data_IF_236760633007
#
_entry.id   IF_236760633007
#
_cell.length_a   1.000
_cell.length_b   1.000
_cell.length_c   1.000
_cell.angle_alpha   90.00
_cell.angle_beta   90.00
_cell.angle_gamma   90.00
#
_symmetry.space_group_name_H-M   'P 1'
#
loop_
_entity.id
_entity.type
_entity.pdbx_description
1 polymer ?
#
# COMPACT_ATOMS: atom_id res chain seq x y z
N UNK A 1 -4.39 -27.43 -19.15
CA UNK A 1 -4.99 -26.42 -18.19
C UNK A 1 -3.84 -26.20 -17.31
N UNK A 2 -3.17 -25.22 -17.23
CA UNK A 2 -2.07 -25.44 -16.35
C UNK A 2 -1.44 -24.01 -16.03
N UNK A 3 -2.45 -22.74 -16.28
CA UNK A 3 -1.80 -21.88 -16.43
C UNK A 3 -2.80 -20.62 -14.91
N UNK A 4 -3.19 -21.34 -14.25
CA UNK A 4 -3.99 -20.54 -12.94
C UNK A 4 -2.51 -20.87 -11.72
N UNK A 5 -2.41 -20.18 -10.80
CA UNK A 5 -1.62 -19.76 -9.52
C UNK A 5 -2.77 -19.71 -8.71
N UNK A 6 -3.49 -20.71 -8.01
CA UNK A 6 -4.40 -20.70 -7.27
C UNK A 6 -4.10 -19.89 -6.02
N UNK A 7 -4.75 -18.78 -5.44
CA UNK A 7 -4.73 -18.32 -4.26
C UNK A 7 -5.48 -18.57 -3.66
N UNK A 8 -4.74 -18.96 -2.49
CA UNK A 8 -5.35 -19.59 -0.67
C UNK A 8 -6.09 -19.08 0.07
N UNK A 9 -5.11 -17.61 0.12
CA UNK A 9 -5.25 -16.45 0.99
C UNK A 9 -7.06 -16.11 0.80
N UNK A 10 -8.10 -16.24 1.90
CA UNK A 10 -9.37 -15.66 2.09
C UNK A 10 -9.28 -14.58 2.61
N UNK A 11 -9.63 -13.85 1.14
CA UNK A 11 -9.35 -12.05 1.73
C UNK A 11 -10.70 -11.92 2.07
N UNK A 12 -11.12 -10.91 3.34
CA UNK A 12 -12.50 -10.75 3.69
C UNK A 12 -13.02 -9.89 2.48
N UNK A 13 -13.25 -9.65 1.39
CA UNK A 13 -13.30 -8.98 0.41
C UNK A 13 -12.78 -9.67 -0.77
N UNK A 14 -14.17 -9.03 -2.06
CA UNK A 14 -13.70 -9.76 -3.22
C UNK A 14 -13.01 -8.14 -3.68
N UNK A 15 -12.22 -8.26 -4.93
CA UNK A 15 -11.79 -7.52 -5.60
C UNK A 15 -12.20 -7.53 -7.23
N UNK A 16 -13.09 -6.10 -7.39
CA UNK A 16 -13.89 -6.35 -9.04
C UNK A 16 -13.60 -5.02 -9.54
N UNK A 17 -13.62 -5.47 -11.51
CA UNK A 17 -13.70 -3.93 -12.08
C UNK A 17 -14.81 -3.52 -12.23
N UNK A 18 -14.86 -2.28 -11.72
CA UNK A 18 -16.02 -1.64 -12.73
C UNK A 18 -15.99 -1.58 -14.45
N UNK A 19 -17.02 -0.90 -15.06
CA UNK A 19 -17.58 -0.25 -16.09
C UNK A 19 -16.38 0.52 -16.46
N UNK A 20 -16.09 1.57 -15.67
CA UNK A 20 -15.52 2.71 -15.96
C UNK A 20 -13.74 2.73 -16.14
N UNK A 21 -13.54 1.36 -15.77
CA UNK A 21 -11.97 0.87 -15.40
C UNK A 21 -11.38 0.92 -14.17
N UNK A 22 -12.57 1.69 -12.64
CA UNK A 22 -12.06 1.72 -11.82
C UNK A 22 -12.31 0.27 -10.99
N UNK A 23 -10.91 -0.23 -10.16
CA UNK A 23 -11.14 -1.06 -9.14
C UNK A 23 -11.53 -1.27 -8.11
N UNK A 24 -12.32 -1.70 -7.35
CA UNK A 24 -12.88 -1.95 -6.29
C UNK A 24 -12.87 -2.85 -5.17
N UNK A 25 -13.08 -2.80 -3.83
CA UNK A 25 -12.87 -3.93 -3.29
C UNK A 25 -14.72 -3.75 -2.31
N UNK A 26 -15.13 -5.44 -2.53
CA UNK A 26 -16.23 -5.37 -2.07
C UNK A 26 -15.90 -6.30 -0.33
N UNK A 27 -16.23 -5.69 0.58
CA UNK A 27 -15.88 -6.76 1.88
C UNK A 27 -17.63 -7.52 2.31
N UNK A 28 -18.55 -7.82 1.91
CA UNK A 28 -19.82 -8.41 2.09
C UNK A 28 -20.93 -8.44 1.16
N UNK A 29 -20.40 -8.97 -0.27
CA UNK A 29 -20.52 -9.51 -1.34
C UNK A 29 -20.43 -8.21 -1.95
N UNK A 30 -21.37 -8.80 -3.41
CA UNK A 30 -21.40 -7.63 -4.77
C UNK A 30 -22.94 -6.75 -4.36
N UNK A 31 -23.79 -6.95 -3.92
CA UNK A 31 -24.84 -6.20 -3.62
C UNK A 31 -24.89 -5.89 -2.28
N UNK A 32 -24.41 -6.06 -1.37
CA UNK A 32 -24.07 -5.60 -0.12
C UNK A 32 -23.00 -4.50 0.37
N UNK A 33 -22.48 -3.16 0.36
CA UNK A 33 -22.10 -2.25 0.85
C UNK A 33 -21.05 -2.82 1.86
N UNK A 34 -19.78 -2.21 2.53
CA UNK A 34 -18.80 -1.11 1.50
C UNK A 34 -18.42 -1.55 0.28
N UNK A 35 -18.68 -1.50 -0.71
CA UNK A 35 -17.72 -0.93 -2.19
C UNK A 35 -17.17 -0.18 -2.25
N UNK A 36 -15.79 -0.23 -2.24
CA UNK A 36 -14.56 0.74 -1.49
C UNK A 36 -13.69 0.51 -3.11
N UNK A 37 -13.63 2.23 -3.83
CA UNK A 37 -12.64 2.28 -4.80
C UNK A 37 -11.40 2.27 -4.24
N UNK A 38 -10.18 1.46 -4.96
CA UNK A 38 -9.01 1.52 -4.47
C UNK A 38 -8.04 1.85 -5.48
N UNK A 39 -8.23 1.51 -6.85
CA UNK A 39 -7.10 1.70 -7.61
C UNK A 39 -7.80 2.81 -9.31
N UNK A 40 -7.16 3.39 -9.47
CA UNK A 40 -8.51 4.13 -11.06
C UNK A 40 -8.70 3.11 -12.07
N UNK A 41 -7.34 1.87 -12.21
CA UNK A 41 -7.20 0.71 -13.32
C UNK A 41 -6.52 -0.42 -12.84
N UNK A 42 -7.15 -1.37 -13.63
CA UNK A 42 -5.77 -2.84 -13.35
C UNK A 42 -4.56 -2.41 -13.42
N UNK A 43 -4.24 -1.61 -14.36
CA UNK A 43 -3.04 -0.84 -13.83
C UNK A 43 -1.82 -0.80 -13.03
N UNK A 44 -2.83 0.16 -12.02
CA UNK A 44 -2.00 0.54 -10.90
C UNK A 44 -2.36 -0.13 -9.81
N UNK A 45 -3.37 -1.44 -10.01
CA UNK A 45 -2.84 -2.40 -9.15
C UNK A 45 -2.17 -3.51 -9.13
N UNK A 46 -1.84 -3.51 -10.22
CA UNK A 46 -0.63 -4.62 -10.69
C UNK A 46 0.68 -4.07 -10.42
N UNK A 47 0.81 -2.74 -10.55
CA UNK A 47 2.41 -2.03 -10.07
C UNK A 47 2.13 -2.15 -8.51
N UNK A 48 1.03 -1.35 -7.97
CA UNK A 48 1.23 -1.95 -6.76
C UNK A 48 1.51 -3.05 -6.13
N UNK A 49 0.78 -4.05 -6.33
CA UNK A 49 1.10 -5.85 -6.04
C UNK A 49 2.62 -6.07 -6.71
N UNK A 50 2.93 -5.48 -7.31
CA UNK A 50 4.55 -5.87 -8.45
C UNK A 50 5.45 -4.96 -6.52
N UNK A 51 5.25 -3.85 -6.65
CA UNK A 51 6.15 -3.34 -5.64
C UNK A 51 6.06 -4.09 -4.13
N UNK A 52 4.54 -4.73 -3.85
CA UNK A 52 4.43 -5.17 -2.78
C UNK A 52 5.15 -6.01 -2.52
N UNK A 53 5.39 -7.08 -3.53
CA UNK A 53 6.30 -8.36 -3.59
C UNK A 53 7.62 -8.48 -3.86
N UNK A 54 8.08 -6.94 -4.82
CA UNK A 54 9.54 -6.95 -4.59
C UNK A 54 9.98 -6.14 -3.26
N UNK A 55 8.98 -5.37 -2.85
CA UNK A 55 9.38 -5.16 -1.26
C UNK A 55 9.62 -6.16 0.12
N UNK A 56 8.39 -7.25 -0.07
CA UNK A 56 8.78 -8.48 0.45
C UNK A 56 9.81 -9.49 0.52
N UNK A 57 10.62 -8.95 -0.33
CA UNK A 57 12.04 -9.35 0.03
C UNK A 57 13.04 -8.85 0.24
N UNK A 58 12.93 -7.20 0.62
CA UNK A 58 14.03 -6.64 0.84
C UNK A 58 13.42 -6.68 3.04
N UNK A 59 14.80 -5.66 3.17
CA UNK A 59 14.80 -5.83 4.30
C UNK A 59 13.56 -4.52 5.22
N UNK A 60 12.58 -5.60 6.16
CA UNK A 60 11.67 -4.11 6.78
C UNK A 60 12.23 -3.62 7.63
N UNK A 61 12.38 -2.49 7.41
CA UNK A 61 12.31 -1.36 8.88
C UNK A 61 11.54 -0.71 9.33
N UNK A 62 10.06 -0.25 9.10
CA UNK A 62 9.08 -0.17 10.07
C UNK A 62 7.81 -1.13 9.29
N UNK A 63 6.62 -1.49 10.37
CA UNK A 63 5.76 -2.20 9.89
C UNK A 63 4.62 -1.97 10.49
N UNK A 64 3.50 -1.43 10.50
CA UNK A 64 2.34 -1.47 11.10
C UNK A 64 2.41 -0.17 12.12
N UNK A 65 3.53 0.79 12.51
CA UNK A 65 3.62 1.14 13.53
C UNK A 65 2.92 2.86 13.27
N UNK A 66 1.68 2.62 13.07
CA UNK A 66 0.71 3.37 13.06
C UNK A 66 1.06 5.09 13.83
N UNK A 67 1.82 5.22 15.09
CA UNK A 67 1.91 6.34 15.99
C UNK A 67 2.93 7.23 14.84
N UNK A 68 1.99 8.31 14.51
CA UNK A 68 3.49 9.42 13.64
C UNK A 68 2.95 9.11 12.22
N UNK A 69 1.94 8.32 11.95
CA UNK A 69 1.33 8.24 10.43
C UNK A 69 1.58 9.39 9.80
N UNK A 70 1.23 10.29 10.08
CA UNK A 70 0.54 12.30 9.46
C UNK A 70 1.46 12.46 9.34
N UNK A 71 2.62 12.92 10.67
CA UNK A 71 4.20 13.37 10.24
C UNK A 71 4.67 13.03 9.19
N UNK A 72 4.70 11.52 9.00
CA UNK A 72 5.83 10.30 7.87
C UNK A 72 4.71 10.71 6.42
N UNK A 73 3.66 10.94 6.54
CA UNK A 73 3.09 11.11 5.05
C UNK A 73 3.06 12.72 4.74
N UNK A 74 3.48 13.43 6.06
CA UNK A 74 3.49 14.73 5.48
C UNK A 74 5.07 14.76 4.95
N UNK A 75 6.04 14.21 5.92
CA UNK A 75 7.25 14.17 5.13
C UNK A 75 8.14 13.22 4.06
N UNK A 76 6.98 12.53 3.66
CA UNK A 76 7.08 11.62 2.52
C UNK A 76 6.72 12.55 1.40
N UNK A 77 6.04 13.97 1.21
CA UNK A 77 6.23 14.65 0.75
C UNK A 77 7.68 15.15 -0.08
N UNK A 78 8.81 14.81 0.54
CA UNK A 78 9.76 14.64 0.04
C UNK A 78 10.81 13.97 -0.87
N UNK A 79 10.17 12.50 -0.85
CA UNK A 79 10.05 11.70 -1.54
C UNK A 79 9.96 11.70 -3.24
N UNK A 80 10.24 10.78 -3.87
CA UNK A 80 9.40 10.44 -5.18
C UNK A 80 8.24 9.62 -4.97
N UNK A 81 7.35 10.23 -5.51
CA UNK A 81 5.97 9.45 -5.24
C UNK A 81 6.23 8.82 -6.73
N UNK A 82 5.65 7.42 -6.64
CA UNK A 82 5.46 6.53 -7.59
C UNK A 82 3.73 6.30 -8.14
N UNK A 83 3.75 7.33 -9.20
CA UNK A 83 2.59 7.44 -9.52
C UNK A 83 1.88 6.15 -9.73
N UNK A 84 1.90 5.25 -10.29
CA UNK A 84 2.02 3.83 -11.16
C UNK A 84 1.29 3.09 -10.36
N UNK A 85 1.60 3.55 -9.49
CA UNK A 85 1.54 2.17 -7.92
C UNK A 85 0.03 2.96 -7.15
N UNK A 86 -0.02 4.59 -7.14
CA UNK A 86 -0.91 4.95 -6.13
C UNK A 86 -2.03 4.70 -6.55
N UNK A 87 -3.04 4.12 -5.39
CA UNK A 87 -4.18 4.13 -5.91
C UNK A 87 -5.47 5.42 -5.02
N UNK A 88 -6.91 5.05 -4.83
CA UNK A 88 -7.60 6.17 -3.95
C UNK A 88 -7.64 6.57 -2.76
N UNK A 89 -7.07 4.85 -1.99
CA UNK A 89 -6.73 4.80 -0.82
C UNK A 89 -5.64 4.49 -0.21
N UNK A 90 -4.52 4.50 -1.27
CA UNK A 90 -2.96 4.29 -0.72
C UNK A 90 -2.11 4.58 -1.82
N UNK A 91 -0.51 4.86 -1.45
CA UNK A 91 0.49 5.59 -1.94
C UNK A 91 1.47 5.04 -1.90
N UNK A 92 2.29 5.02 -2.55
CA UNK A 92 3.63 4.49 -2.73
C UNK A 92 4.67 5.27 -3.04
N UNK A 93 5.79 5.76 -2.26
CA UNK A 93 6.81 6.93 -2.44
C UNK A 93 8.23 6.03 -2.55
N UNK A 94 9.52 6.28 -2.73
CA UNK A 94 10.76 5.72 -3.29
C UNK A 94 11.69 6.94 -3.06
N UNK A 95 12.96 6.74 -1.88
CA UNK A 95 14.54 7.14 -2.70
C UNK A 95 15.20 6.22 -2.55
N UNK A 96 16.48 6.76 -2.99
CA UNK A 96 17.65 5.57 -3.02
C UNK A 96 17.82 4.61 -2.18
N UNK A 97 17.31 3.55 -2.37
CA UNK A 97 17.44 2.36 -1.34
C UNK A 97 16.40 2.22 -0.42
N UNK A 98 15.11 2.53 -0.54
CA UNK A 98 13.96 2.18 0.47
C UNK A 98 13.14 2.67 -0.08
N UNK A 99 11.54 2.18 0.64
CA UNK A 99 10.40 2.52 -0.21
C UNK A 99 9.16 2.90 1.11
N UNK A 100 8.60 3.86 0.78
CA UNK A 100 7.27 3.87 1.85
C UNK A 100 6.10 3.39 1.09
N UNK A 101 4.78 2.61 1.47
CA UNK A 101 3.79 2.68 1.29
C UNK A 101 2.58 3.08 2.71
N UNK A 102 1.42 3.54 2.51
CA UNK A 102 0.75 4.04 3.27
C UNK A 102 -0.43 3.46 2.43
N UNK A 103 -1.08 2.65 3.62
CA UNK A 103 -3.21 2.28 3.11
C UNK A 103 -3.68 2.56 3.82
N UNK A 104 -5.11 3.13 3.58
CA UNK A 104 -6.31 2.96 4.36
C UNK A 104 -7.51 2.43 3.66
N UNK A 105 -7.11 1.54 2.98
CA UNK A 105 -8.12 0.92 2.05
C UNK A 105 -9.44 0.43 3.52
N UNK A 106 -8.62 -0.33 4.19
CA UNK A 106 -9.37 -0.91 5.99
C UNK A 106 -10.12 0.12 7.09
N UNK A 107 -8.99 1.30 7.26
CA UNK A 107 -9.73 2.47 7.63
C UNK A 107 -11.03 3.70 7.38
N UNK A 108 -10.89 2.67 5.80
CA UNK A 108 -12.29 3.30 5.28
C UNK A 108 -13.67 2.62 5.30
N UNK A 109 -13.39 1.67 5.85
CA UNK A 109 -14.27 0.43 5.73
C UNK A 109 -14.57 -0.15 6.73
N UNK A 110 -13.67 -0.38 8.18
CA UNK A 110 -14.08 -0.93 9.06
C UNK A 110 -13.31 -0.08 10.50
N UNK A 111 -14.81 0.38 11.00
CA UNK A 111 -14.63 1.37 12.08
C UNK A 111 -13.87 0.92 13.64
N UNK A 112 -12.62 1.63 14.25
CA UNK A 112 -11.47 0.96 14.38
C UNK A 112 -10.33 0.07 14.03
N UNK A 113 -10.58 -0.21 12.70
CA UNK A 113 -9.32 -0.20 11.59
C UNK A 113 -8.60 1.33 11.33
N UNK A 114 -7.55 0.95 11.69
CA UNK A 114 -6.67 2.53 11.33
C UNK A 114 -5.95 2.19 9.82
N UNK A 115 -5.41 3.63 9.60
CA UNK A 115 -4.22 3.20 8.40
C UNK A 115 -3.02 3.05 8.87
N UNK A 116 -2.44 2.21 7.91
CA UNK A 116 -1.78 1.32 7.77
C UNK A 116 0.00 1.73 6.96
N UNK A 117 0.98 1.69 7.71
CA UNK A 117 2.33 1.79 6.60
C UNK A 117 3.33 1.04 6.58
N UNK A 118 4.30 1.29 5.80
CA UNK A 118 5.11 0.03 5.64
C UNK A 118 6.39 1.11 4.84
N UNK A 119 7.28 0.70 5.62
CA UNK A 119 9.20 1.23 5.02
C UNK A 119 10.26 -0.12 4.86
N UNK A 120 10.62 -0.58 3.79
CA UNK A 120 11.22 -1.46 3.34
C UNK A 120 12.96 -0.86 2.71
N UNK A 121 13.99 -1.35 2.95
CA UNK A 121 14.85 -0.75 2.47
C UNK A 121 15.52 -2.14 1.33
N UNK A 122 15.96 -1.66 0.52
CA UNK A 122 16.81 -2.52 -0.71
C UNK A 122 17.91 -3.25 -0.01
N UNK A 123 18.89 -2.82 0.78
CA UNK A 123 20.24 -2.70 1.18
C UNK A 123 20.53 -2.38 2.33
N UNK A 124 21.69 -2.31 3.16
CA UNK A 124 22.13 -1.74 4.55
C UNK A 124 22.12 -0.43 4.19
N UNK A 125 22.25 0.48 3.16
CA UNK A 125 22.48 2.46 3.22
C UNK A 125 21.20 2.70 2.59
N UNK A 126 20.17 1.72 2.03
CA UNK A 126 18.87 2.04 2.03
C UNK A 126 18.23 1.78 3.68
N UNK A 127 18.65 1.02 4.89
CA UNK A 127 18.30 0.76 5.73
C UNK A 127 18.01 2.09 6.81
N UNK A 128 19.93 2.60 6.38
CA UNK A 128 20.18 3.54 7.26
C UNK A 128 19.36 5.11 6.66
N UNK A 129 19.28 5.19 5.66
CA UNK A 129 18.51 6.23 4.83
C UNK A 129 16.79 6.56 5.36
N UNK A 130 16.11 5.12 5.87
CA UNK A 130 14.99 4.88 6.12
C UNK A 130 14.96 5.11 7.30
N UNK A 131 16.07 5.21 8.42
CA UNK A 131 15.71 5.30 9.54
C UNK A 131 16.06 6.50 9.76
N UNK A 132 16.76 7.57 9.05
CA UNK A 132 16.78 8.60 8.81
C UNK A 132 15.62 9.37 8.63
N UNK A 133 15.31 9.16 7.92
CA UNK A 133 14.03 9.76 7.31
C UNK A 133 12.40 9.41 8.66
N UNK A 134 12.81 8.60 8.97
CA UNK A 134 11.69 7.76 10.23
C UNK A 134 12.47 9.10 11.45
N UNK A 135 13.46 9.29 11.96
CA UNK A 135 13.69 10.24 12.55
C UNK A 135 13.52 11.72 12.38
N UNK A 136 13.39 11.99 11.28
CA UNK A 136 13.22 13.53 10.65
C UNK A 136 11.87 13.64 10.73
N UNK A 137 10.73 12.43 10.46
CA UNK A 137 9.58 12.82 10.52
C UNK A 137 9.13 12.84 12.00
N UNK A 138 9.24 12.24 12.85
CA UNK A 138 8.94 12.14 14.14
C UNK A 138 9.46 13.14 15.06
N UNK A 139 11.00 14.04 14.22
CA UNK A 139 11.18 14.72 15.39
C UNK A 139 10.66 16.43 15.37
#
# INVERSE_FOLDING_TARGET
MADLIGHDVAHPYAVWLRGDGTVVYCFTGPDLPPVVPVFPNVDALLEAEALYQDCATWIPVSLDDAPGLAAVEAHAARLTLIREACGYTERWWEQDGFRLHVWRTFAAVFPGSGARWAVWARNRSGELAARSFLSQARA
#
